data_IF_684341292001
#
_entry.id   IF_684341292001
#
_cell.length_a   1.000
_cell.length_b   1.000
_cell.length_c   1.000
_cell.angle_alpha   90.00
_cell.angle_beta   90.00
_cell.angle_gamma   90.00
#
_symmetry.space_group_name_H-M   'P 1'
#
loop_
_entity.id
_entity.type
_entity.pdbx_description
1 polymer ?
#
# COMPACT_ATOMS: atom_id res chain seq x y z
N UNK A 1 15.03 -31.81 26.30
CA UNK A 1 16.18 -30.67 26.60
C UNK A 1 16.49 -30.15 25.95
N UNK A 2 16.78 -28.78 26.72
CA UNK A 2 17.58 -27.16 26.04
C UNK A 2 16.58 -26.71 25.36
N UNK A 3 15.64 -25.28 25.24
CA UNK A 3 16.37 -24.66 25.81
C UNK A 3 17.23 -23.66 24.74
N UNK A 4 16.92 -22.41 24.16
CA UNK A 4 16.49 -21.10 24.49
C UNK A 4 15.94 -20.41 22.91
N UNK A 5 15.11 -19.39 22.72
CA UNK A 5 13.98 -18.76 22.90
C UNK A 5 15.01 -17.45 23.29
N UNK A 6 14.42 -16.04 22.12
CA UNK A 6 15.20 -15.03 22.68
C UNK A 6 15.51 -14.14 21.63
N UNK A 7 14.67 -13.64 20.45
CA UNK A 7 15.00 -12.96 19.88
C UNK A 7 13.93 -12.16 18.80
N UNK A 8 12.55 -13.00 18.50
CA UNK A 8 11.33 -12.27 17.60
C UNK A 8 10.50 -11.43 18.77
N UNK A 9 10.68 -11.09 19.87
CA UNK A 9 9.59 -10.36 20.90
C UNK A 9 10.00 -9.02 20.71
N UNK A 10 11.32 -8.63 20.53
CA UNK A 10 11.66 -7.24 20.37
C UNK A 10 11.42 -5.88 19.42
N UNK A 11 10.56 -6.56 18.41
CA UNK A 11 10.30 -5.29 17.63
C UNK A 11 8.59 -5.42 17.26
N UNK A 12 7.95 -5.82 18.22
CA UNK A 12 6.27 -5.42 18.12
C UNK A 12 6.20 -4.71 19.46
N UNK A 13 6.94 -4.68 20.05
CA UNK A 13 7.21 -3.87 21.90
C UNK A 13 6.88 -2.34 21.45
N UNK A 14 7.78 -2.03 20.60
CA UNK A 14 8.41 -0.66 20.12
C UNK A 14 7.38 -0.17 18.91
N UNK A 15 5.78 -0.38 19.14
CA UNK A 15 5.31 0.34 18.19
C UNK A 15 3.84 0.46 18.92
N UNK A 16 3.64 0.41 20.15
CA UNK A 16 2.17 0.23 20.35
C UNK A 16 2.84 1.52 22.03
N UNK A 17 3.83 1.97 22.37
CA UNK A 17 4.45 2.95 23.44
C UNK A 17 4.32 4.69 22.97
N UNK A 18 3.52 4.62 21.67
CA UNK A 18 3.89 6.29 20.83
C UNK A 18 2.59 6.40 20.90
N UNK A 19 1.14 6.26 21.06
CA UNK A 19 -0.54 6.78 20.97
C UNK A 19 -0.57 7.04 22.07
N UNK A 20 -0.38 7.58 23.45
CA UNK A 20 -1.12 8.35 24.57
C UNK A 20 -0.29 9.96 24.46
N UNK A 21 -1.00 10.67 24.03
CA UNK A 21 -0.88 12.31 24.33
C UNK A 21 -2.12 12.94 23.63
N UNK A 22 -2.99 13.36 24.42
CA UNK A 22 -3.22 14.39 24.26
C UNK A 22 -4.43 14.77 25.22
N UNK A 23 -4.78 15.74 26.36
CA UNK A 23 -5.99 15.80 26.83
C UNK A 23 -6.31 15.64 28.44
N UNK A 24 -5.79 16.54 29.18
CA UNK A 24 -6.48 16.74 30.19
C UNK A 24 -5.38 17.86 31.08
N UNK A 25 -6.26 18.91 31.65
CA UNK A 25 -5.04 19.94 32.13
C UNK A 25 -4.67 19.91 33.30
N UNK A 26 -3.91 20.34 34.41
CA UNK A 26 -3.12 20.36 35.44
C UNK A 26 -3.58 21.81 36.11
N UNK A 27 -4.76 21.38 37.07
CA UNK A 27 -4.57 22.21 38.03
C UNK A 27 -5.02 21.34 39.35
N UNK A 28 -4.23 21.87 40.32
CA UNK A 28 -4.32 21.42 42.21
C UNK A 28 -4.11 19.95 42.66
N UNK A 29 -2.98 20.02 43.35
CA UNK A 29 -2.30 19.15 44.38
C UNK A 29 -1.50 20.02 45.44
N UNK A 30 -2.49 20.21 46.32
CA UNK A 30 -1.76 19.99 47.96
C UNK A 30 -2.82 19.08 48.84
N UNK A 31 -2.88 18.27 48.93
CA UNK A 31 -1.94 17.77 50.24
C UNK A 31 -2.14 17.92 51.23
N UNK A 32 -2.76 16.59 52.21
CA UNK A 32 -2.07 16.23 53.39
C UNK A 32 -2.52 14.18 53.60
N UNK A 33 -1.74 13.95 54.00
CA UNK A 33 -2.01 12.67 54.29
C UNK A 33 -2.32 12.09 55.88
N UNK A 34 -2.65 11.15 55.59
CA UNK A 34 -2.56 10.17 57.16
C UNK A 34 -3.41 10.15 58.08
N UNK A 35 -4.08 9.07 59.32
CA UNK A 35 -4.23 9.72 60.77
C UNK A 35 -5.65 8.87 61.06
N UNK A 36 -5.24 7.37 61.38
CA UNK A 36 -6.55 6.41 62.33
C UNK A 36 -6.63 6.78 63.63
N UNK A 37 -7.85 6.78 63.90
CA UNK A 37 -8.24 6.26 65.29
C UNK A 37 -8.55 7.08 66.38
N UNK A 38 -9.96 7.55 67.07
CA UNK A 38 -9.99 7.27 68.28
C UNK A 38 -11.33 8.10 68.55
N UNK A 39 -12.47 7.69 68.24
CA UNK A 39 -13.53 7.63 69.90
C UNK A 39 -13.64 9.28 70.76
N UNK A 40 -14.80 8.98 70.99
CA UNK A 40 -15.75 9.71 71.63
C UNK A 40 -17.04 9.93 71.64
N UNK A 41 -18.13 8.44 71.96
CA UNK A 41 -19.39 8.64 72.87
C UNK A 41 -20.63 9.39 72.66
N UNK A 42 -21.09 9.23 71.97
CA UNK A 42 -23.15 8.59 72.93
C UNK A 42 -23.45 9.82 73.47
N UNK A 43 -24.90 10.49 73.37
CA UNK A 43 -26.53 9.84 73.51
C UNK A 43 -26.90 10.53 73.32
N UNK A 44 -28.26 10.37 72.23
CA UNK A 44 -29.70 10.02 72.64
C UNK A 44 -30.69 11.35 73.44
N UNK A 45 -31.58 11.73 72.71
CA UNK A 45 -33.37 11.74 73.17
C UNK A 45 -33.45 12.86 73.89
N UNK A 46 -33.64 13.98 73.92
CA UNK A 46 -35.25 14.09 73.58
C UNK A 46 -36.08 14.47 74.44
N UNK A 47 -37.32 15.63 73.81
CA UNK A 47 -38.31 16.12 74.46
C UNK A 47 -38.42 17.17 75.66
N UNK A 48 -39.24 17.94 75.61
CA UNK A 48 -40.08 18.31 76.64
C UNK A 48 -40.24 19.86 76.69
N UNK A 49 -40.85 20.71 76.06
CA UNK A 49 -41.89 22.19 76.32
C UNK A 49 -41.34 23.03 77.43
N UNK A 50 -41.52 24.19 77.52
CA UNK A 50 -43.19 25.07 77.11
C UNK A 50 -42.92 26.26 76.93
N UNK A 51 -43.94 27.26 75.76
CA UNK A 51 -44.25 28.57 75.93
C UNK A 51 -43.04 29.70 76.15
N UNK A 52 -43.45 30.60 75.27
CA UNK A 52 -44.71 31.77 74.74
C UNK A 52 -44.54 32.52 74.29
N UNK A 53 -45.39 32.62 73.02
CA UNK A 53 -45.80 33.99 71.96
C UNK A 53 -45.29 35.21 72.37
N UNK A 54 -45.27 36.49 71.03
CA UNK A 54 -46.54 36.19 70.06
C UNK A 54 -45.74 37.13 68.70
N UNK A 55 -47.07 37.38 68.22
CA UNK A 55 -46.34 38.31 66.52
C UNK A 55 -46.00 38.67 66.38
N UNK A 56 -46.01 38.75 64.56
CA UNK A 56 -47.40 38.55 64.13
C UNK A 56 -46.85 38.81 62.49
N UNK A 57 -47.96 38.03 61.39
CA UNK A 57 -48.28 38.12 59.97
C UNK A 57 -47.26 37.60 59.33
N UNK A 58 -47.12 36.64 58.25
CA UNK A 58 -46.82 35.90 56.76
C UNK A 58 -47.56 36.07 55.86
N UNK A 59 -47.11 36.82 54.81
CA UNK A 59 -47.76 36.26 53.47
C UNK A 59 -46.99 35.55 52.45
N UNK A 60 -48.25 34.41 51.83
CA UNK A 60 -47.81 33.29 51.02
C UNK A 60 -47.53 31.74 51.64
N UNK A 61 -48.65 31.56 51.87
CA UNK A 61 -48.87 29.97 52.74
C UNK A 61 -50.43 29.66 51.41
N UNK A 62 -49.92 28.51 50.48
CA UNK A 62 -50.05 28.12 49.23
C UNK A 62 -51.62 27.22 50.24
N UNK A 63 -52.84 27.63 50.41
CA UNK A 63 -53.91 27.00 51.16
C UNK A 63 -54.06 25.72 50.31
N UNK A 64 -54.56 24.49 50.91
CA UNK A 64 -54.54 23.48 50.61
C UNK A 64 -56.42 23.12 50.49
N UNK A 65 -57.05 23.91 51.00
CA UNK A 65 -58.04 23.62 51.12
C UNK A 65 -59.39 25.13 50.36
N UNK A 66 -58.72 25.60 49.09
CA UNK A 66 -59.45 25.92 48.11
C UNK A 66 -60.37 24.46 47.08
N UNK A 67 -60.99 24.28 47.76
CA UNK A 67 -62.47 23.00 47.62
C UNK A 67 -63.46 24.31 46.60
N UNK A 68 -63.67 24.47 45.53
CA UNK A 68 -64.57 25.47 44.98
C UNK A 68 -66.14 25.55 45.96
N UNK A 69 -65.98 26.07 46.54
CA UNK A 69 -67.95 26.14 48.01
C UNK A 69 -68.48 27.52 47.17
N UNK A 70 -68.30 27.82 45.92
CA UNK A 70 -68.95 28.49 45.62
C UNK A 70 -69.85 28.20 44.05
N UNK A 71 -69.37 26.85 43.96
CA UNK A 71 -70.29 26.59 42.60
C UNK A 71 -71.12 25.46 42.80
N UNK A 72 -72.59 25.62 43.17
CA UNK A 72 -73.47 24.41 43.19
C UNK A 72 -74.40 23.87 44.09
N UNK A 73 -75.22 24.42 45.26
CA UNK A 73 -75.78 23.66 45.99
C UNK A 73 -76.70 22.53 45.63
N UNK A 74 -77.12 21.93 44.48
CA UNK A 74 -77.26 20.26 44.56
C UNK A 74 -76.87 19.32 43.58
N UNK A 75 -76.61 18.44 43.95
CA UNK A 75 -76.07 17.08 42.70
C UNK A 75 -76.90 16.87 41.91
N UNK A 76 -76.43 16.47 41.03
CA UNK A 76 -75.69 16.39 40.15
C UNK A 76 -74.77 17.56 39.60
N UNK A 77 -73.88 18.25 40.26
CA UNK A 77 -72.74 19.45 39.78
C UNK A 77 -72.77 19.05 38.00
N UNK A 78 -73.33 19.27 37.32
CA UNK A 78 -73.71 18.67 35.85
C UNK A 78 -72.58 19.24 34.92
N UNK A 79 -71.71 20.63 35.52
CA UNK A 79 -70.83 21.39 34.96
C UNK A 79 -69.19 21.27 35.16
N UNK A 80 -68.19 20.24 34.78
CA UNK A 80 -67.16 20.36 35.63
C UNK A 80 -66.93 21.86 35.92
N UNK A 81 -65.82 22.26 36.65
CA UNK A 81 -65.39 23.77 37.06
C UNK A 81 -64.57 24.43 35.85
N UNK A 82 -64.50 25.80 35.34
CA UNK A 82 -63.73 26.53 34.18
C UNK A 82 -62.29 25.63 34.39
N UNK A 83 -62.02 25.83 33.10
CA UNK A 83 -60.61 25.51 32.72
C UNK A 83 -59.45 26.44 33.64
N UNK A 84 -58.56 26.11 33.98
CA UNK A 84 -57.87 27.01 34.64
C UNK A 84 -56.56 27.29 33.25
N UNK A 85 -55.87 28.66 33.16
CA UNK A 85 -54.32 29.00 32.88
C UNK A 85 -53.40 28.40 33.80
N UNK A 86 -52.42 27.86 32.74
CA UNK A 86 -51.09 27.47 33.80
C UNK A 86 -49.72 28.23 32.93
N UNK A 87 -48.71 27.98 33.91
CA UNK A 87 -47.38 28.13 33.12
C UNK A 87 -46.58 26.68 33.69
N UNK A 88 -45.79 26.97 32.51
CA UNK A 88 -44.51 26.15 33.24
C UNK A 88 -43.53 26.66 33.89
N UNK A 89 -43.70 26.93 34.88
CA UNK A 89 -43.07 27.06 35.76
C UNK A 89 -41.45 26.87 36.81
N UNK A 90 -40.13 27.14 36.41
CA UNK A 90 -39.90 27.98 37.26
C UNK A 90 -38.13 28.71 36.61
N UNK A 91 -38.36 29.87 36.23
CA UNK A 91 -36.96 30.81 35.78
C UNK A 91 -37.15 31.86 34.78
N UNK A 92 -37.34 33.29 35.04
CA UNK A 92 -36.87 34.39 34.22
C UNK A 92 -38.27 34.50 33.06
N UNK A 93 -38.75 34.86 32.74
CA UNK A 93 -39.45 35.34 31.58
C UNK A 93 -39.17 34.81 30.18
N UNK A 94 -39.67 33.66 29.81
CA UNK A 94 -39.74 33.41 28.28
C UNK A 94 -40.65 31.62 28.57
N UNK A 95 -41.16 31.44 29.47
CA UNK A 95 -41.68 30.12 29.38
C UNK A 95 -43.24 29.18 28.66
N UNK A 96 -43.54 28.50 28.45
CA UNK A 96 -45.15 27.76 27.45
C UNK A 96 -45.89 28.48 28.63
N UNK A 97 -47.00 28.50 28.28
CA UNK A 97 -47.90 28.86 28.54
C UNK A 97 -49.08 27.64 28.11
N UNK A 98 -50.46 26.89 28.73
CA UNK A 98 -51.43 25.94 28.53
C UNK A 98 -52.42 26.04 29.32
N UNK A 99 -53.28 25.51 29.51
CA UNK A 99 -54.84 25.03 30.18
C UNK A 99 -54.75 23.75 30.84
N UNK A 100 -55.07 23.90 31.80
CA UNK A 100 -55.42 22.43 32.98
C UNK A 100 -56.81 22.33 33.42
N UNK A 101 -57.68 21.48 32.91
CA UNK A 101 -58.97 20.69 33.02
C UNK A 101 -58.96 19.73 34.31
N UNK A 102 -60.26 20.22 34.93
CA UNK A 102 -60.24 19.33 36.31
C UNK A 102 -61.09 17.76 36.01
N UNK A 103 -61.54 17.04 36.40
CA UNK A 103 -61.56 16.05 36.33
C UNK A 103 -63.42 15.99 37.01
N UNK A 104 -64.01 15.32 37.13
CA UNK A 104 -65.63 14.93 37.44
C UNK A 104 -65.34 15.21 39.06
N UNK A 105 -64.40 14.83 39.74
CA UNK A 105 -64.42 15.46 40.98
C UNK A 105 -63.08 16.89 41.26
N UNK A 106 -63.31 17.57 40.22
CA UNK A 106 -62.81 18.94 40.64
C UNK A 106 -61.20 19.13 40.61
N UNK A 107 -60.59 17.86 40.85
CA UNK A 107 -59.27 17.86 40.52
C UNK A 107 -58.14 18.34 39.54
N UNK A 108 -57.52 19.44 39.39
CA UNK A 108 -57.37 19.82 38.12
C UNK A 108 -55.64 18.61 37.60
N UNK A 109 -55.57 18.05 36.37
CA UNK A 109 -54.60 17.51 35.33
C UNK A 109 -53.60 18.10 35.27
N UNK A 110 -52.71 17.50 34.19
CA UNK A 110 -51.53 18.41 34.13
C UNK A 110 -51.85 19.47 33.14
N UNK A 111 -50.42 20.04 32.73
CA UNK A 111 -50.72 21.45 32.39
C UNK A 111 -50.76 21.18 30.83
N UNK A 112 -51.68 21.16 30.17
CA UNK A 112 -51.71 20.92 28.50
C UNK A 112 -51.53 21.91 27.65
N UNK A 113 -50.45 21.96 27.09
CA UNK A 113 -49.89 23.46 26.03
C UNK A 113 -50.88 23.56 24.88
N UNK A 114 -51.43 24.85 24.66
CA UNK A 114 -52.80 25.48 23.76
C UNK A 114 -51.84 26.04 22.00
N UNK A 115 -52.58 25.85 22.02
CA UNK A 115 -51.88 25.80 20.36
C UNK A 115 -51.34 27.77 20.10
N UNK A 116 -51.96 28.12 21.05
CA UNK A 116 -51.77 29.75 20.93
C UNK A 116 -50.45 30.28 21.33
N UNK A 117 -49.84 28.89 22.31
CA UNK A 117 -48.36 28.80 23.14
C UNK A 117 -47.30 28.86 22.02
N UNK A 118 -47.03 29.65 21.55
CA UNK A 118 -45.82 30.25 20.49
C UNK A 118 -45.22 31.61 20.50
N UNK A 119 -43.70 31.65 20.48
CA UNK A 119 -43.15 33.03 20.34
C UNK A 119 -42.12 33.27 19.16
N UNK A 120 -42.20 34.14 18.75
CA UNK A 120 -41.49 34.86 17.69
C UNK A 120 -39.75 33.89 18.04
N UNK A 121 -38.97 33.77 17.00
CA UNK A 121 -37.39 33.00 16.56
C UNK A 121 -36.80 34.09 15.43
N UNK A 122 -36.02 34.14 15.62
CA UNK A 122 -35.10 34.79 14.12
C UNK A 122 -34.59 33.32 13.39
N UNK A 123 -34.85 33.42 12.07
CA UNK A 123 -34.13 32.87 10.90
C UNK A 123 -32.80 33.23 10.66
N UNK A 124 -32.04 33.35 11.09
CA UNK A 124 -30.53 34.00 10.38
C UNK A 124 -31.04 35.59 10.36
N UNK A 125 -29.90 35.99 9.63
CA UNK A 125 -30.01 37.72 9.56
C UNK A 125 -31.22 38.35 8.88
N UNK A 126 -32.38 37.78 8.50
CA UNK A 126 -33.47 38.42 7.98
C UNK A 126 -34.55 38.17 8.17
N UNK A 127 -34.61 36.45 8.50
CA UNK A 127 -36.34 35.30 8.52
C UNK A 127 -36.59 35.74 10.12
N UNK A 128 -37.63 36.07 9.97
CA UNK A 128 -38.83 36.33 10.94
C UNK A 128 -39.19 34.84 11.14
N UNK A 129 -39.36 33.52 12.17
CA UNK A 129 -39.89 32.33 12.63
C UNK A 129 -40.71 31.99 13.78
N UNK A 130 -41.32 31.56 14.01
CA UNK A 130 -42.18 30.74 14.96
C UNK A 130 -41.80 29.91 15.89
N UNK A 131 -41.45 30.06 16.94
CA UNK A 131 -41.22 28.46 17.71
C UNK A 131 -42.69 27.95 18.75
N UNK A 132 -42.93 27.29 18.57
CA UNK A 132 -44.11 26.08 19.55
C UNK A 132 -43.94 25.75 20.43
N UNK A 133 -44.54 26.18 21.83
CA UNK A 133 -44.14 25.01 22.61
C UNK A 133 -44.88 23.65 22.67
N UNK A 134 -43.91 23.35 22.83
CA UNK A 134 -43.98 21.00 23.48
C UNK A 134 -44.73 20.76 24.67
N UNK A 135 -45.07 20.20 24.76
CA UNK A 135 -45.77 19.14 26.01
C UNK A 135 -45.00 19.13 27.01
N UNK A 136 -43.74 18.81 26.99
CA UNK A 136 -42.73 19.10 28.32
C UNK A 136 -41.89 20.61 28.39
N UNK A 137 -43.33 21.38 28.15
CA UNK A 137 -42.86 22.73 28.73
C UNK A 137 -41.67 23.76 28.22
N UNK A 138 -41.00 23.03 26.86
CA UNK A 138 -39.96 23.75 25.99
C UNK A 138 -40.43 23.93 24.72
N UNK A 139 -39.23 25.51 24.20
CA UNK A 139 -40.06 25.29 22.73
C UNK A 139 -39.28 24.97 21.69
N UNK A 140 -40.27 24.35 20.76
CA UNK A 140 -39.49 23.08 19.94
C UNK A 140 -38.65 24.34 18.60
N UNK A 141 -37.98 23.54 17.77
CA UNK A 141 -37.60 24.25 16.77
C UNK A 141 -38.17 25.44 15.87
N UNK A 142 -37.09 26.33 15.59
CA UNK A 142 -37.84 27.62 15.16
C UNK A 142 -38.24 27.41 13.41
N UNK A 143 -39.59 27.53 13.20
CA UNK A 143 -39.66 27.37 12.10
C UNK A 143 -40.16 28.72 11.28
N UNK A 144 -40.49 28.44 9.86
CA UNK A 144 -40.34 29.54 8.94
C UNK A 144 -42.15 30.33 8.98
N UNK A 145 -42.24 31.04 8.87
CA UNK A 145 -43.49 31.91 8.58
C UNK A 145 -44.23 31.34 7.14
N UNK A 146 -43.44 30.74 6.49
CA UNK A 146 -44.24 30.45 4.92
C UNK A 146 -44.28 29.36 4.71
N UNK A 147 -44.57 28.87 3.34
CA UNK A 147 -44.72 27.25 2.86
C UNK A 147 -43.58 26.97 2.69
N UNK A 148 -43.65 25.39 3.54
CA UNK A 148 -42.45 24.59 3.26
C UNK A 148 -41.85 25.11 2.25
N UNK A 149 -40.53 25.20 2.18
CA UNK A 149 -39.05 25.28 0.91
C UNK A 149 -37.82 24.22 1.64
N UNK A 150 -37.19 23.99 0.39
CA UNK A 150 -36.17 23.28 0.85
C UNK A 150 -35.22 23.84 1.45
N UNK A 151 -34.47 23.25 2.51
CA UNK A 151 -33.63 23.83 3.91
C UNK A 151 -32.53 25.04 3.23
N UNK A 152 -32.71 25.86 3.98
CA UNK A 152 -32.12 26.78 3.95
C UNK A 152 -30.95 26.80 5.25
N UNK A 153 -29.53 27.61 5.05
CA UNK A 153 -28.92 27.41 6.30
C UNK A 153 -29.16 29.11 6.83
N UNK A 154 -29.84 28.90 7.11
CA UNK A 154 -30.73 30.13 8.24
C UNK A 154 -31.24 29.91 10.26
N UNK A 155 -30.77 28.42 10.34
CA UNK A 155 -31.60 28.43 11.95
C UNK A 155 -32.66 28.01 11.60
N UNK A 156 -33.68 27.64 10.74
CA UNK A 156 -34.90 27.40 10.44
C UNK A 156 -35.67 26.11 9.72
N UNK A 157 -36.18 25.36 10.59
CA UNK A 157 -36.60 24.36 9.63
C UNK A 157 -37.79 24.61 9.02
N UNK A 158 -37.05 24.91 7.95
CA UNK A 158 -37.86 25.59 6.57
C UNK A 158 -39.23 24.72 5.82
N UNK A 159 -38.91 23.50 5.70
CA UNK A 159 -39.77 21.95 5.32
C UNK A 159 -40.56 21.88 6.35
N UNK A 160 -40.36 22.26 7.42
CA UNK A 160 -41.09 21.67 8.55
C UNK A 160 -41.43 20.83 9.26
N UNK A 161 -40.25 19.67 9.04
CA UNK A 161 -39.92 18.00 9.12
C UNK A 161 -39.67 18.07 10.57
N UNK A 162 -39.48 19.20 11.40
CA UNK A 162 -38.70 19.26 12.73
C UNK A 162 -37.49 19.52 13.18
N UNK A 163 -36.29 19.06 11.53
CA UNK A 163 -35.44 19.24 11.82
C UNK A 163 -34.55 20.65 11.38
N UNK A 164 -33.66 21.07 12.08
CA UNK A 164 -33.02 22.35 11.38
C UNK A 164 -31.76 22.53 10.66
N UNK A 165 -31.75 23.09 9.63
CA UNK A 165 -30.78 23.24 8.14
C UNK A 165 -30.57 21.78 7.79
N UNK A 166 -30.98 21.07 7.73
CA UNK A 166 -30.83 19.36 7.13
C UNK A 166 -30.96 19.67 5.98
N UNK A 167 -30.01 20.15 5.30
CA UNK A 167 -29.81 20.92 3.76
C UNK A 167 -29.64 19.10 2.98
N UNK A 168 -30.33 19.79 1.83
CA UNK A 168 -30.37 18.37 0.68
C UNK A 168 -28.63 17.94 0.43
N UNK A 169 -28.04 16.39 0.32
CA UNK A 169 -27.02 16.92 0.29
C UNK A 169 -26.72 17.30 -1.01
N UNK A 170 -25.17 18.56 -1.10
CA UNK A 170 -25.26 19.21 -2.60
C UNK A 170 -23.98 18.80 -2.53
N UNK A 171 -23.31 18.58 -3.68
CA UNK A 171 -21.70 18.70 -3.91
C UNK A 171 -20.82 19.95 -3.75
N UNK A 172 -19.79 19.96 -3.16
CA UNK A 172 -19.27 21.42 -3.21
C UNK A 172 -17.53 21.30 -3.76
N UNK A 173 -16.73 22.60 -3.64
CA UNK A 173 -15.34 22.20 -4.09
C UNK A 173 -15.03 22.51 -2.91
N UNK A 174 -14.09 22.02 -1.98
CA UNK A 174 -13.22 22.56 -0.96
C UNK A 174 -11.74 23.03 -1.28
N UNK A 175 -11.72 23.50 -2.41
CA UNK A 175 -11.08 24.22 -2.53
C UNK A 175 -8.93 23.17 -2.71
N UNK A 176 -9.08 21.96 -2.49
CA UNK A 176 -8.25 21.10 -2.31
C UNK A 176 -7.57 20.24 -3.35
N UNK A 177 -6.74 20.26 -3.58
CA UNK A 177 -6.20 19.14 -4.99
C UNK A 177 -6.86 17.82 -5.05
N UNK A 178 -6.92 17.22 -6.23
CA UNK A 178 -7.13 15.99 -6.70
C UNK A 178 -8.56 15.85 -5.48
N UNK A 179 -8.45 14.62 -5.69
CA UNK A 179 -9.67 13.77 -5.44
C UNK A 179 -10.10 14.23 -3.87
N UNK A 180 -9.47 15.33 -3.28
CA UNK A 180 -9.68 15.85 -2.00
C UNK A 180 -10.44 17.24 -2.58
N UNK A 181 -10.77 18.03 -3.99
CA UNK A 181 -11.39 18.67 -4.51
C UNK A 181 -13.05 18.70 -4.24
N UNK A 182 -13.38 17.46 -3.73
CA UNK A 182 -14.90 17.08 -3.64
C UNK A 182 -15.33 16.89 -2.12
N UNK A 183 -16.07 18.15 -2.47
CA UNK A 183 -16.53 18.31 -0.48
C UNK A 183 -18.69 17.86 -0.91
N UNK A 184 -18.92 17.38 0.58
CA UNK A 184 -20.40 17.81 0.96
C UNK A 184 -20.57 19.58 1.32
N UNK A 185 -21.56 20.03 0.98
CA UNK A 185 -22.32 21.04 1.42
C UNK A 185 -22.49 20.67 2.84
N UNK A 186 -22.78 21.69 3.40
CA UNK A 186 -23.06 21.78 5.25
C UNK A 186 -23.43 23.05 5.98
N UNK A 187 -24.74 22.90 6.76
CA UNK A 187 -24.82 24.57 7.21
C UNK A 187 -23.76 24.33 8.80
N UNK A 188 -22.95 25.56 9.02
CA UNK A 188 -22.36 25.19 10.16
C UNK A 188 -22.83 26.73 11.05
N UNK A 189 -23.18 26.82 12.14
CA UNK A 189 -23.33 27.89 12.65
C UNK A 189 -23.76 29.36 11.71
N UNK A 190 -24.90 28.67 11.08
CA UNK A 190 -25.70 29.74 10.17
C UNK A 190 -25.03 29.90 8.50
N UNK A 191 -23.94 29.25 8.07
CA UNK A 191 -22.99 29.91 7.14
C UNK A 191 -23.00 28.12 6.33
N UNK A 192 -23.02 28.34 5.31
CA UNK A 192 -22.56 27.35 3.96
C UNK A 192 -21.50 26.89 4.69
N UNK A 193 -20.69 25.73 4.58
CA UNK A 193 -19.54 25.64 5.17
C UNK A 193 -19.31 24.02 3.76
N UNK A 194 -18.16 24.41 3.00
CA UNK A 194 -17.67 23.19 1.90
C UNK A 194 -16.79 21.95 3.51
N UNK A 195 -17.51 20.56 3.35
CA UNK A 195 -16.96 19.97 4.36
C UNK A 195 -15.98 19.18 3.64
N UNK A 196 -15.14 18.52 4.07
CA UNK A 196 -14.50 17.57 3.08
C UNK A 196 -15.04 15.89 3.70
N UNK A 197 -14.93 15.19 2.58
CA UNK A 197 -15.48 13.83 2.14
C UNK A 197 -14.64 13.17 2.48
N UNK A 198 -13.44 13.70 1.22
CA UNK A 198 -12.47 12.56 0.62
C UNK A 198 -11.28 13.12 1.27
N UNK A 199 -10.59 12.38 1.97
CA UNK A 199 -8.96 12.20 3.03
C UNK A 199 -8.25 11.47 1.76
N UNK A 200 -6.90 12.04 1.92
CA UNK A 200 -5.75 11.69 1.17
C UNK A 200 -5.10 10.50 1.68
N UNK A 201 -5.19 9.55 0.71
CA UNK A 201 -5.14 8.21 0.79
C UNK A 201 -3.52 7.82 -0.14
N UNK A 202 -2.84 7.07 0.11
CA UNK A 202 -1.93 6.56 -1.21
C UNK A 202 -2.06 6.41 -2.35
N UNK A 203 -1.55 6.82 -3.08
CA UNK A 203 -1.86 6.87 -4.83
C UNK A 203 -1.89 5.34 -5.31
N UNK A 204 -3.09 5.49 -5.93
CA UNK A 204 -2.95 3.99 -7.27
C UNK A 204 -2.78 4.58 -8.60
N UNK A 205 -1.70 3.71 -9.29
CA UNK A 205 -2.04 3.98 -10.48
C UNK A 205 -3.23 4.04 -11.05
N UNK A 206 -3.90 5.11 -11.53
CA UNK A 206 -5.23 5.64 -11.71
C UNK A 206 -5.39 6.89 -12.43
N UNK A 207 -4.56 7.84 -12.30
CA UNK A 207 -4.62 8.90 -12.92
C UNK A 207 -5.17 10.13 -12.12
N UNK A 208 -5.66 9.59 -10.66
CA UNK A 208 -6.08 10.22 -9.62
C UNK A 208 -5.09 11.07 -8.72
N UNK A 209 -5.15 12.05 -7.51
CA UNK A 209 -4.45 12.68 -7.28
C UNK A 209 -5.20 12.46 -5.73
N UNK A 210 -4.70 11.10 -5.12
CA UNK A 210 -5.15 10.31 -4.17
C UNK A 210 -4.94 10.54 -2.63
N UNK A 211 -3.53 11.39 -2.89
CA UNK A 211 -3.23 11.90 -1.67
C UNK A 211 -3.41 13.32 -1.47
N UNK A 212 -3.68 14.47 -2.66
CA UNK A 212 -4.34 15.48 -2.60
C UNK A 212 -2.63 16.84 -2.30
N UNK A 213 -1.74 16.28 -3.02
CA UNK A 213 -0.48 16.95 -3.46
C UNK A 213 -0.29 17.46 -4.12
N UNK A 214 -1.36 17.58 -5.59
CA UNK A 214 -1.61 18.11 -6.54
C UNK A 214 -0.64 17.63 -7.59
N UNK A 215 -0.17 16.22 -7.61
CA UNK A 215 0.54 15.32 -8.54
C UNK A 215 -0.34 14.42 -8.46
N UNK A 216 -0.03 13.40 -9.85
CA UNK A 216 -1.11 12.43 -10.10
C UNK A 216 0.00 11.01 -10.05
N UNK A 217 -0.44 10.16 -9.60
CA UNK A 217 0.33 8.89 -9.24
C UNK A 217 2.01 8.87 -9.22
N UNK A 218 2.35 10.03 -8.29
CA UNK A 218 3.58 10.00 -7.91
C UNK A 218 4.49 9.10 -7.09
N UNK A 219 3.50 8.83 -6.40
CA UNK A 219 4.39 7.47 -5.43
C UNK A 219 4.96 6.59 -6.41
N UNK A 220 6.48 6.21 -5.75
CA UNK A 220 6.87 5.10 -6.63
C UNK A 220 6.21 3.87 -7.00
N UNK A 221 5.59 3.97 -7.48
CA UNK A 221 5.66 2.59 -8.66
C UNK A 221 6.25 1.68 -9.04
N UNK A 222 7.78 2.49 -9.00
CA UNK A 222 8.89 1.64 -9.55
C UNK A 222 8.80 1.53 -10.85
N UNK A 223 9.71 0.71 -11.24
CA UNK A 223 10.15 0.29 -12.94
C UNK A 223 10.10 -1.10 -13.52
N UNK A 224 9.53 -0.72 -14.42
CA UNK A 224 9.15 -2.31 -14.92
C UNK A 224 10.64 -2.51 -16.10
N UNK A 225 11.16 -3.39 -16.17
CA UNK A 225 12.64 -3.66 -16.46
C UNK A 225 12.11 -5.22 -17.55
N UNK A 226 12.59 -5.42 -18.58
CA UNK A 226 12.38 -6.67 -19.50
C UNK A 226 13.41 -6.35 -20.54
N UNK A 227 13.64 -8.00 -21.39
CA UNK A 227 14.97 -8.21 -21.98
C UNK A 227 15.95 -8.63 -20.95
N UNK A 228 17.17 -9.20 -22.18
CA UNK A 228 18.63 -9.59 -21.86
C UNK A 228 19.59 -9.13 -22.61
N UNK A 229 20.62 -8.59 -22.34
CA UNK A 229 21.98 -8.34 -23.51
C UNK A 229 21.49 -6.87 -23.71
N UNK A 230 21.55 -6.85 -25.03
CA UNK A 230 21.10 -5.66 -25.50
C UNK A 230 20.30 -5.42 -25.77
N UNK A 231 18.87 -6.42 -25.93
CA UNK A 231 17.57 -6.17 -25.80
C UNK A 231 16.76 -5.92 -24.52
N UNK A 232 17.46 -5.60 -23.45
CA UNK A 232 17.26 -5.01 -22.09
C UNK A 232 16.57 -3.57 -22.25
N UNK A 233 15.74 -3.20 -21.56
CA UNK A 233 15.09 -2.18 -21.45
C UNK A 233 14.21 -2.03 -20.29
N UNK A 234 14.26 -0.65 -19.66
CA UNK A 234 13.20 -0.26 -18.28
C UNK A 234 11.95 0.86 -18.64
N UNK A 235 10.96 1.08 -18.62
CA UNK A 235 9.91 2.13 -18.02
C UNK A 235 9.88 2.08 -16.54
N UNK A 236 8.87 3.54 -16.75
CA UNK A 236 8.10 3.77 -15.52
C UNK A 236 6.82 2.57 -15.50
N UNK A 237 6.67 1.97 -14.22
CA UNK A 237 5.66 0.98 -14.15
C UNK A 237 3.97 1.49 -14.47
N UNK A 238 3.94 2.96 -13.77
CA UNK A 238 2.34 3.40 -14.11
C UNK A 238 2.64 4.58 -14.75
N UNK A 239 2.47 5.41 -15.96
CA UNK A 239 2.69 6.18 -16.80
C UNK A 239 1.26 7.00 -16.91
N UNK A 240 0.67 8.58 -16.82
CA UNK A 240 -0.57 8.53 -17.05
C UNK A 240 -1.68 7.99 -16.71
N UNK A 241 -2.12 7.15 -15.57
CA UNK A 241 -3.19 6.45 -15.15
C UNK A 241 -2.89 4.74 -15.67
N UNK A 242 -1.89 4.40 -16.09
CA UNK A 242 -1.90 3.63 -16.90
C UNK A 242 -0.41 2.32 -16.02
N UNK A 243 -0.98 1.19 -15.91
CA UNK A 243 0.21 0.51 -15.60
C UNK A 243 0.81 -0.22 -16.88
N UNK A 244 2.25 -0.03 -17.12
CA UNK A 244 2.69 -0.21 -18.72
C UNK A 244 3.20 -1.74 -18.33
N UNK A 245 3.03 -2.03 -19.85
CA UNK A 245 4.26 -3.20 -20.34
C UNK A 245 4.86 -3.43 -20.64
N UNK A 246 6.36 -4.04 -20.54
CA UNK A 246 7.21 -3.97 -20.79
C UNK A 246 7.65 -4.45 -22.03
N UNK A 247 8.26 -3.94 -23.31
CA UNK A 247 8.55 -4.97 -24.41
C UNK A 247 9.86 -4.72 -24.73
N UNK A 248 11.04 -5.68 -24.51
CA UNK A 248 12.31 -5.96 -24.78
C UNK A 248 12.66 -5.34 -26.19
N UNK A 249 13.98 -4.80 -26.60
CA UNK A 249 14.29 -4.14 -27.69
C UNK A 249 14.18 -4.95 -29.04
N UNK A 250 13.98 -4.97 -29.80
CA UNK A 250 13.92 -6.02 -31.25
C UNK A 250 15.68 -6.40 -30.99
N UNK A 251 15.91 -7.65 -31.31
CA UNK A 251 17.29 -8.38 -31.38
C UNK A 251 17.79 -8.46 -32.36
N UNK A 252 18.98 -8.29 -32.64
CA UNK A 252 20.10 -8.42 -34.22
C UNK A 252 20.94 -9.51 -33.76
N UNK A 253 21.59 -10.27 -35.34
CA UNK A 253 22.58 -11.28 -35.08
C UNK A 253 23.52 -10.91 -34.59
N UNK A 254 24.07 -12.24 -33.86
CA UNK A 254 25.54 -12.11 -32.58
C UNK A 254 26.63 -11.53 -33.40
N UNK A 255 27.29 -10.32 -33.16
CA UNK A 255 28.55 -10.04 -33.58
C UNK A 255 29.64 -10.40 -32.26
N UNK A 256 31.19 -10.24 -33.01
CA UNK A 256 32.13 -10.46 -31.62
C UNK A 256 32.14 -8.68 -31.05
N UNK A 257 31.65 -8.46 -30.25
CA UNK A 257 31.68 -7.35 -29.16
C UNK A 257 31.36 -7.21 -27.90
N UNK A 258 31.36 -8.40 -27.06
CA UNK A 258 31.15 -8.88 -25.93
C UNK A 258 29.71 -8.33 -25.45
N UNK A 259 28.83 -8.34 -26.17
CA UNK A 259 27.44 -8.16 -25.78
C UNK A 259 26.79 -9.28 -26.55
N UNK A 260 25.67 -9.48 -25.84
CA UNK A 260 24.22 -9.86 -26.28
C UNK A 260 23.61 -9.47 -26.89
N UNK A 261 23.56 -9.79 -28.58
CA UNK A 261 22.79 -8.79 -29.09
C UNK A 261 21.27 -9.49 -29.74
N UNK A 262 21.43 -10.81 -29.87
CA UNK A 262 20.28 -11.53 -29.95
C UNK A 262 19.64 -11.98 -28.71
N UNK A 263 20.00 -11.88 -27.92
CA UNK A 263 18.96 -12.05 -26.57
C UNK A 263 18.89 -13.36 -25.89
N UNK A 264 19.76 -13.89 -26.26
CA UNK A 264 19.58 -15.44 -25.55
C UNK A 264 20.28 -15.73 -23.94
N UNK A 265 20.66 -15.05 -24.00
CA UNK A 265 21.54 -14.82 -22.67
C UNK A 265 23.17 -15.40 -22.55
N UNK A 266 23.50 -15.57 -23.89
CA UNK A 266 24.98 -15.87 -24.28
C UNK A 266 25.41 -14.30 -24.71
N UNK A 267 26.92 -14.76 -24.44
CA UNK A 267 27.45 -13.69 -24.76
C UNK A 267 28.37 -14.33 -26.19
N UNK A 268 28.43 -13.59 -27.79
CA UNK A 268 29.61 -13.80 -28.56
C UNK A 268 29.53 -15.51 -28.84
N UNK A 269 28.01 -15.78 -28.93
CA UNK A 269 27.58 -17.51 -29.24
C UNK A 269 27.72 -17.53 -30.83
N UNK A 270 27.49 -18.92 -31.25
CA UNK A 270 27.41 -19.03 -32.75
C UNK A 270 28.46 -18.37 -34.08
N UNK A 271 29.31 -17.88 -33.48
CA UNK A 271 30.26 -16.99 -34.35
C UNK A 271 31.14 -18.00 -34.89
N UNK A 272 31.27 -19.38 -34.95
CA UNK A 272 32.04 -20.02 -35.67
C UNK A 272 33.00 -20.32 -34.86
N UNK A 273 34.03 -20.52 -36.28
CA UNK A 273 35.70 -21.31 -36.27
C UNK A 273 36.45 -20.33 -37.08
N UNK A 274 37.31 -19.83 -37.23
CA UNK A 274 38.38 -19.35 -38.50
C UNK A 274 39.12 -20.62 -39.01
N UNK A 275 39.50 -21.08 -40.23
CA UNK A 275 40.38 -22.14 -40.50
C UNK A 275 41.32 -21.41 -41.34
N UNK A 276 42.73 -21.68 -41.25
CA UNK A 276 43.85 -21.13 -41.94
C UNK A 276 44.88 -21.98 -42.73
N UNK A 277 46.06 -21.83 -43.33
CA UNK A 277 47.14 -22.98 -43.52
C UNK A 277 46.08 -23.83 -44.48
N UNK A 278 47.07 -24.92 -45.09
CA UNK A 278 47.33 -25.84 -46.00
C UNK A 278 47.51 -27.46 -45.40
N UNK A 279 47.10 -28.40 -45.47
CA UNK A 279 48.02 -29.51 -45.57
C UNK A 279 48.14 -29.51 -43.93
N UNK A 280 49.87 -29.63 -43.62
CA UNK A 280 50.04 -29.89 -42.01
C UNK A 280 50.27 -28.12 -41.34
N UNK A 281 50.30 -27.09 -42.20
CA UNK A 281 49.90 -25.72 -41.27
C UNK A 281 48.66 -25.89 -41.63
N UNK A 282 47.77 -26.61 -41.35
CA UNK A 282 46.28 -26.12 -41.10
C UNK A 282 46.32 -25.92 -39.67
N UNK A 283 45.56 -24.34 -39.03
CA UNK A 283 45.09 -24.13 -37.88
C UNK A 283 44.01 -23.47 -38.22
N UNK A 284 43.23 -24.05 -36.60
CA UNK A 284 41.97 -23.44 -36.47
C UNK A 284 41.67 -22.69 -34.96
N UNK A 285 41.16 -21.90 -34.97
CA UNK A 285 40.78 -20.79 -34.04
C UNK A 285 39.17 -20.28 -33.67
N UNK A 286 39.05 -20.04 -32.58
CA UNK A 286 37.36 -19.60 -32.80
C UNK A 286 36.97 -18.10 -33.73
N UNK A 287 36.53 -17.88 -34.11
CA UNK A 287 36.06 -16.59 -34.62
C UNK A 287 36.65 -15.26 -33.59
N UNK A 288 35.62 -15.73 -32.72
CA UNK A 288 35.83 -14.49 -31.63
C UNK A 288 36.38 -15.50 -30.25
N UNK A 289 36.82 -14.18 -29.47
CA UNK A 289 37.13 -14.69 -28.15
C UNK A 289 37.09 -13.37 -27.07
N UNK A 290 36.67 -13.23 -26.27
CA UNK A 290 36.34 -12.58 -24.86
C UNK A 290 35.78 -11.06 -25.93
N UNK A 291 34.93 -11.48 -26.65
CA UNK A 291 34.17 -9.76 -27.42
C UNK A 291 35.28 -9.28 -28.49
N UNK A 292 36.80 -9.97 -29.06
CA UNK A 292 37.26 -9.58 -29.69
C UNK A 292 37.70 -10.43 -30.60
N UNK A 293 37.31 -10.32 -32.04
CA UNK A 293 37.36 -11.28 -33.66
C UNK A 293 39.09 -11.74 -33.72
N UNK A 294 39.45 -13.06 -33.35
CA UNK A 294 40.34 -13.58 -33.79
C UNK A 294 41.35 -13.35 -35.38
N UNK A 295 42.70 -13.47 -35.37
CA UNK A 295 43.26 -13.61 -36.38
C UNK A 295 43.81 -15.21 -36.82
N UNK A 296 43.43 -16.05 -37.45
CA UNK A 296 43.91 -17.28 -38.01
C UNK A 296 45.30 -17.05 -38.62
N UNK A 297 46.58 -17.34 -37.65
CA UNK A 297 47.56 -17.44 -38.53
C UNK A 297 47.86 -18.98 -38.56
N UNK A 298 48.42 -19.39 -39.77
CA UNK A 298 49.13 -20.77 -39.94
C UNK A 298 50.01 -21.11 -39.34
N UNK A 299 50.21 -22.76 -38.86
CA UNK A 299 51.52 -23.22 -38.32
C UNK A 299 52.73 -22.70 -39.18
N UNK A 300 53.53 -22.85 -38.62
CA UNK A 300 55.32 -22.33 -38.78
C UNK A 300 55.26 -23.54 -39.82
N UNK A 301 55.48 -23.13 -41.24
CA UNK A 301 56.32 -24.29 -42.02
C UNK A 301 57.34 -24.58 -41.74
N UNK A 302 57.57 -25.91 -41.50
CA UNK A 302 59.23 -26.67 -40.84
C UNK A 302 60.13 -27.10 -42.37
N UNK A 303 61.33 -27.14 -42.37
CA UNK A 303 62.10 -27.69 -43.33
C UNK A 303 61.69 -29.18 -43.76
N UNK A 304 61.83 -29.45 -44.72
CA UNK A 304 61.02 -31.29 -45.24
C UNK A 304 61.62 -32.17 -44.53
N UNK A 305 60.56 -32.83 -44.22
CA UNK A 305 61.49 -34.43 -43.81
C UNK A 305 60.80 -35.54 -44.54
N UNK A 306 61.97 -36.69 -44.64
CA UNK A 306 61.31 -37.64 -45.37
C UNK A 306 60.74 -38.45 -44.75
N UNK A 307 59.30 -38.24 -44.35
CA UNK A 307 58.03 -38.99 -43.24
C UNK A 307 56.88 -38.83 -44.06
N UNK A 308 56.89 -38.75 -46.00
CA UNK A 308 55.64 -38.46 -46.05
C UNK A 308 54.74 -37.59 -46.36
N UNK A 309 55.18 -36.41 -45.85
CA UNK A 309 53.89 -35.36 -45.17
C UNK A 309 54.98 -34.14 -45.73
N UNK A 310 53.99 -33.16 -45.97
CA UNK A 310 54.17 -31.80 -45.97
C UNK A 310 54.46 -30.65 -45.12
N UNK A 311 55.58 -30.98 -44.68
CA UNK A 311 56.07 -29.98 -43.49
C UNK A 311 56.66 -28.60 -43.71
N UNK A 312 56.93 -28.29 -44.61
CA UNK A 312 56.59 -26.65 -45.51
C UNK A 312 55.51 -26.28 -46.14
N UNK A 313 54.60 -27.16 -46.11
CA UNK A 313 53.26 -26.57 -46.76
C UNK A 313 53.49 -25.58 -47.93
N UNK A 314 53.95 -26.25 -49.10
CA UNK A 314 54.08 -25.95 -50.47
C UNK A 314 53.59 -26.32 -51.53
N UNK A 315 52.96 -27.71 -51.12
CA UNK A 315 52.10 -28.55 -51.55
C UNK A 315 52.58 -29.69 -52.34
N UNK A 316 53.43 -29.73 -51.97
CA UNK A 316 54.23 -31.03 -52.50
C UNK A 316 54.52 -31.75 -51.19
N UNK A 317 54.85 -33.37 -51.66
CA UNK A 317 55.37 -34.00 -50.11
C UNK A 317 56.75 -34.76 -50.74
N UNK A 318 57.74 -34.31 -49.39
CA UNK A 318 59.08 -34.87 -49.47
C UNK A 318 60.00 -34.21 -50.25
N UNK A 319 59.88 -33.29 -50.81
CA UNK A 319 60.64 -32.49 -51.67
C UNK A 319 62.12 -31.91 -51.49
N UNK A 320 62.44 -31.36 -52.27
CA UNK A 320 64.19 -31.30 -52.49
C UNK A 320 65.04 -32.51 -52.25
N UNK A 321 66.29 -32.55 -52.15
CA UNK A 321 67.22 -33.72 -51.89
C UNK A 321 67.11 -34.35 -50.51
N UNK A 322 65.80 -34.16 -49.65
CA UNK A 322 65.47 -34.45 -48.20
C UNK A 322 65.70 -36.01 -48.32
N UNK A 323 64.64 -36.74 -49.16
CA UNK A 323 64.65 -37.97 -49.04
C UNK A 323 65.94 -38.98 -50.21
N UNK A 324 66.83 -38.17 -50.27
CA UNK A 324 68.01 -38.52 -50.57
C UNK A 324 68.68 -39.85 -50.14
N UNK A 325 68.20 -41.14 -50.46
CA UNK A 325 69.30 -42.35 -50.33
C UNK A 325 68.53 -43.12 -51.89
N UNK A 326 69.14 -42.95 -53.15
CA UNK A 326 68.84 -43.71 -54.20
C UNK A 326 67.36 -44.27 -54.25
N UNK A 327 66.76 -43.53 -55.52
CA UNK A 327 65.23 -44.35 -56.16
C UNK A 327 64.22 -45.03 -55.47
N UNK A 328 63.29 -44.29 -54.45
CA UNK A 328 62.12 -44.48 -54.35
C UNK A 328 61.32 -45.71 -54.76
N UNK A 329 61.98 -46.02 -54.03
CA UNK A 329 61.01 -47.53 -53.64
C UNK A 329 61.04 -47.93 -52.19
N UNK A 330 59.66 -48.09 -51.25
CA UNK A 330 60.11 -49.57 -49.76
C UNK A 330 60.88 -50.47 -50.21
N UNK A 331 61.67 -50.76 -51.15
CA UNK A 331 62.18 -52.40 -51.61
C UNK A 331 63.96 -52.15 -50.97
N UNK A 332 63.82 -53.26 -50.15
CA UNK A 332 65.49 -53.45 -49.53
C UNK A 332 66.17 -53.85 -51.00
N UNK A 333 66.70 -53.12 -51.02
CA UNK A 333 67.89 -53.85 -51.92
C UNK A 333 68.54 -54.84 -51.79
N UNK A 334 68.58 -56.31 -51.75
CA UNK A 334 69.92 -56.94 -51.14
C UNK A 334 71.15 -56.80 -51.43
N UNK A 335 72.07 -56.99 -50.31
CA UNK A 335 73.14 -56.91 -50.82
C UNK A 335 73.93 -58.21 -51.16
N UNK A 336 74.80 -57.32 -52.90
CA UNK A 336 75.27 -58.40 -53.28
C UNK A 336 76.04 -59.70 -52.51
N UNK A 337 75.68 -60.81 -53.25
CA UNK A 337 76.00 -61.99 -52.82
C UNK A 337 77.27 -62.45 -52.19
N UNK A 338 78.83 -61.51 -52.82
CA UNK A 338 79.45 -61.67 -52.68
C UNK A 338 80.26 -61.57 -51.57
N UNK A 339 79.18 -60.32 -51.14
CA UNK A 339 79.37 -59.25 -49.87
C UNK A 339 78.77 -60.31 -48.52
N UNK A 340 77.34 -60.62 -49.00
CA UNK A 340 76.40 -61.57 -48.05
C UNK A 340 77.42 -62.48 -47.45
N UNK A 341 78.24 -63.56 -48.38
CA UNK A 341 79.08 -65.19 -48.34
C UNK A 341 80.37 -64.24 -48.09
N UNK A 342 81.09 -63.57 -47.64
CA UNK A 342 82.60 -62.57 -47.76
C UNK A 342 82.80 -63.44 -46.53
N UNK A 343 81.86 -63.73 -45.70
CA UNK A 343 82.56 -64.29 -44.12
C UNK A 343 81.76 -66.03 -43.65
N UNK A 344 81.10 -66.48 -44.81
CA UNK A 344 80.22 -67.64 -44.88
C UNK A 344 81.16 -68.20 -45.95
N UNK A 345 81.85 -69.55 -45.70
CA UNK A 345 83.13 -70.36 -46.52
C UNK A 345 81.82 -71.21 -46.77
N UNK A 346 80.98 -71.48 -46.25
CA UNK A 346 79.76 -72.47 -47.21
C UNK A 346 78.20 -72.47 -46.12
N UNK A 347 77.27 -73.06 -46.95
CA UNK A 347 76.03 -72.40 -46.41
C UNK A 347 75.28 -71.44 -46.54
N UNK A 348 74.26 -71.15 -46.24
CA UNK A 348 73.46 -69.86 -46.72
C UNK A 348 73.72 -68.44 -45.76
N UNK A 349 73.74 -67.51 -46.29
CA UNK A 349 73.51 -66.29 -45.80
C UNK A 349 72.49 -65.36 -46.42
N UNK A 350 71.95 -64.37 -45.19
CA UNK A 350 70.89 -63.67 -45.06
C UNK A 350 71.29 -62.36 -46.34
N UNK A 351 70.40 -61.87 -47.12
CA UNK A 351 70.42 -61.09 -48.13
C UNK A 351 70.28 -59.34 -47.50
N UNK A 352 69.95 -59.55 -46.16
CA UNK A 352 69.53 -58.34 -45.45
C UNK A 352 68.15 -58.03 -45.62
N UNK A 353 67.15 -58.64 -46.81
CA UNK A 353 65.76 -57.78 -47.21
C UNK A 353 65.01 -59.29 -47.13
N UNK A 354 65.23 -60.24 -46.09
CA UNK A 354 64.34 -61.54 -45.47
C UNK A 354 64.62 -62.79 -46.69
N UNK A 355 65.20 -62.67 -47.47
CA UNK A 355 65.72 -63.68 -48.34
C UNK A 355 67.50 -64.51 -47.96
N UNK A 356 67.64 -65.30 -48.67
CA UNK A 356 68.82 -65.74 -48.10
C UNK A 356 69.51 -65.94 -49.46
N UNK A 357 70.81 -66.05 -49.60
CA UNK A 357 71.68 -66.41 -50.69
C UNK A 357 72.32 -67.46 -50.43
N UNK A 358 72.93 -68.69 -50.76
CA UNK A 358 73.48 -70.14 -50.97
C UNK A 358 74.99 -69.64 -51.25
N UNK A 359 75.77 -69.81 -50.26
CA UNK A 359 77.54 -69.84 -50.24
C UNK A 359 78.60 -70.80 -50.78
N UNK A 360 77.87 -71.48 -51.38
CA UNK A 360 78.68 -72.77 -51.55
C UNK A 360 78.08 -73.65 -50.22
N UNK A 361 78.30 -75.41 -51.41
CA UNK A 361 78.05 -76.84 -50.48
C UNK A 361 78.73 -76.99 -49.15
N UNK A 362 78.76 -77.02 -47.92
CA UNK A 362 79.18 -77.30 -46.79
C UNK A 362 79.63 -79.17 -46.97
N UNK A 363 80.85 -79.57 -47.78
CA UNK A 363 81.69 -80.83 -47.42
C UNK A 363 82.03 -81.15 -46.01
N UNK A 364 80.79 -81.88 -45.81
CA UNK A 364 81.15 -82.70 -44.23
C UNK A 364 82.26 -83.50 -44.35
N UNK A 365 83.20 -83.29 -43.59
CA UNK A 365 84.62 -84.46 -43.06
C UNK A 365 84.15 -85.11 -42.03
#
# INVERSE_FOLDING_TARGET
MSMRSGNELSRLAKAVLNSMHTLIPRGLFRAVAAGTSARLLLIFLALGAAASDADDTPLNQVDPSATCETCCPRPPCSTPPPPMACTFTSGLNNGCSGMRYADEQGVYGPCEVTSTSKRACSCGATGAGTQMCLGNGSFGVCRSSQSPTPEMCNSCDDDLDGIVDNIAPQGCSTNKPGACSTGRLACTSGAYVCQQIIFPSLETCDGLDSDCDGVRDEDEFGRTSCGVGDCYTSKYACQGGAWQTCVPLPSSPEVCDGRDNDCDSVTDEGLGTLSCGQGQCAASVPACRDGHPQACIPLIPEPERCDGRDNDCDLDVDEGDVCRFDNMSCECTPIPQAEACANTTCGVAPDGCGGNYSCGSCLML
#
